data_IF_878847101081
#
_entry.id   IF_878847101081
#
_cell.length_a   1.000
_cell.length_b   1.000
_cell.length_c   1.000
_cell.angle_alpha   90.00
_cell.angle_beta   90.00
_cell.angle_gamma   90.00
#
_symmetry.space_group_name_H-M   'P 1'
#
loop_
_entity.id
_entity.type
_entity.pdbx_description
1 polymer ?
#
# COMPACT_ATOMS: atom_id res chain seq x y z
N UNK A 1 -35.82 56.93 19.63
CA UNK A 1 -36.02 56.22 18.08
C UNK A 1 -35.13 55.12 17.87
N UNK A 2 -35.06 53.89 17.75
CA UNK A 2 -34.49 52.77 16.88
C UNK A 2 -32.96 53.15 16.50
N UNK A 3 -31.74 52.81 16.83
CA UNK A 3 -30.62 53.33 16.01
C UNK A 3 -30.21 52.34 15.36
N UNK A 4 -29.65 51.73 14.08
CA UNK A 4 -29.49 50.94 13.83
C UNK A 4 -27.48 50.97 13.05
N UNK A 5 -27.23 50.27 13.43
CA UNK A 5 -25.15 50.35 12.57
C UNK A 5 -24.57 49.28 12.60
N UNK A 6 -23.70 49.15 11.87
CA UNK A 6 -23.26 47.82 11.29
C UNK A 6 -21.85 48.05 12.16
N UNK A 7 -20.86 46.74 12.29
CA UNK A 7 -19.59 46.35 12.89
C UNK A 7 -18.64 46.20 11.27
N UNK A 8 -17.46 46.91 11.63
CA UNK A 8 -16.28 46.22 10.45
C UNK A 8 -15.52 45.86 11.55
N UNK A 9 -15.28 44.22 10.73
CA UNK A 9 -14.58 43.22 11.59
C UNK A 9 -13.22 43.76 11.00
N UNK A 10 -12.38 42.52 12.21
CA UNK A 10 -11.00 42.80 12.09
C UNK A 10 -10.10 42.35 10.46
N UNK A 11 -10.98 41.51 9.98
CA UNK A 11 -10.88 41.38 8.68
C UNK A 11 -11.59 41.91 7.72
N UNK A 12 -11.96 43.14 8.16
CA UNK A 12 -13.18 43.84 6.87
C UNK A 12 -14.40 43.49 6.90
N UNK A 13 -14.80 42.36 6.92
CA UNK A 13 -16.09 42.14 6.96
C UNK A 13 -17.10 43.16 7.27
N UNK A 14 -17.74 43.62 6.83
CA UNK A 14 -19.17 44.33 7.70
C UNK A 14 -19.97 42.62 8.36
N UNK A 15 -20.60 43.19 9.61
CA UNK A 15 -21.04 42.92 10.60
C UNK A 15 -23.13 42.51 9.67
N UNK A 16 -23.76 41.71 10.13
CA UNK A 16 -24.96 42.04 10.17
C UNK A 16 -25.60 43.03 10.74
N UNK A 17 -26.59 44.24 10.45
CA UNK A 17 -26.90 45.15 10.90
C UNK A 17 -27.53 45.17 12.45
N UNK A 18 -26.67 45.67 13.53
CA UNK A 18 -27.44 45.77 14.57
C UNK A 18 -28.45 46.78 15.24
N UNK A 19 -29.45 46.24 16.29
CA UNK A 19 -30.74 47.11 16.34
C UNK A 19 -30.30 47.68 17.82
N UNK A 20 -29.84 48.59 18.01
CA UNK A 20 -30.17 49.72 19.29
C UNK A 20 -31.73 49.64 19.91
N UNK A 21 -32.30 48.85 20.69
CA UNK A 21 -33.70 49.14 20.59
C UNK A 21 -33.52 50.35 21.61
N UNK A 22 -34.82 51.43 21.19
CA UNK A 22 -35.36 51.87 21.57
C UNK A 22 -35.62 52.21 23.21
N UNK A 23 -35.55 52.54 24.20
CA UNK A 23 -36.36 52.48 25.81
C UNK A 23 -37.86 52.05 25.77
N UNK A 24 -39.11 52.74 24.36
CA UNK A 24 -40.23 52.26 24.12
C UNK A 24 -40.41 50.94 23.70
N UNK A 25 -39.46 50.28 23.02
CA UNK A 25 -39.71 49.60 21.99
C UNK A 25 -38.98 48.48 23.33
N UNK A 26 -38.27 48.08 24.02
CA UNK A 26 -37.06 47.43 24.92
C UNK A 26 -38.76 47.16 26.64
N UNK A 27 -39.72 47.94 26.90
CA UNK A 27 -40.65 48.22 27.86
C UNK A 27 -41.45 47.20 27.41
N UNK A 28 -42.02 48.02 25.79
CA UNK A 28 -43.49 46.84 25.23
C UNK A 28 -43.24 45.67 24.45
N UNK A 29 -41.96 44.94 25.02
CA UNK A 29 -41.40 43.78 23.91
C UNK A 29 -41.98 43.93 22.85
N UNK A 30 -42.13 44.90 22.06
CA UNK A 30 -42.13 44.34 20.73
C UNK A 30 -41.00 45.34 19.58
N UNK A 31 -40.90 44.33 18.75
CA UNK A 31 -39.53 44.75 17.77
C UNK A 31 -39.82 46.60 17.15
N UNK A 32 -38.89 47.02 17.01
CA UNK A 32 -39.27 48.30 15.90
C UNK A 32 -39.86 47.90 14.68
N UNK A 33 -40.82 48.20 14.56
CA UNK A 33 -40.34 47.89 12.92
C UNK A 33 -39.59 48.87 11.51
N UNK A 34 -39.00 48.33 11.08
CA UNK A 34 -37.86 48.98 10.09
C UNK A 34 -38.65 50.30 9.36
N UNK A 35 -38.88 51.16 9.83
CA UNK A 35 -39.26 52.61 9.15
C UNK A 35 -38.67 52.85 7.80
N UNK A 36 -38.67 51.73 6.75
CA UNK A 36 -38.32 52.17 5.21
C UNK A 36 -37.00 51.91 5.20
N UNK A 37 -35.91 52.23 3.77
CA UNK A 37 -34.91 52.25 3.69
C UNK A 37 -34.23 52.64 4.97
N UNK A 38 -32.99 51.53 5.36
CA UNK A 38 -32.43 51.92 6.27
C UNK A 38 -31.85 53.05 6.03
N UNK A 39 -31.54 54.09 7.13
CA UNK A 39 -30.53 55.08 7.05
C UNK A 39 -28.98 55.11 6.42
N UNK A 40 -28.50 55.63 5.23
CA UNK A 40 -27.23 54.91 4.78
C UNK A 40 -26.33 55.41 5.79
N UNK A 41 -25.48 54.04 6.60
CA UNK A 41 -24.79 54.07 8.16
C UNK A 41 -23.65 55.26 7.60
N UNK A 42 -24.10 56.42 8.14
CA UNK A 42 -22.74 57.29 7.97
C UNK A 42 -21.61 56.63 8.17
N UNK A 43 -21.05 55.83 9.76
CA UNK A 43 -19.91 55.36 9.52
C UNK A 43 -20.05 53.55 10.19
N UNK A 44 -19.30 53.21 9.83
CA UNK A 44 -19.63 51.47 10.05
C UNK A 44 -18.66 51.83 11.53
N UNK A 45 -18.52 51.10 12.61
CA UNK A 45 -17.66 50.93 14.12
C UNK A 45 -17.29 49.84 14.30
N UNK A 46 -15.81 50.41 14.10
CA UNK A 46 -14.66 48.74 14.47
C UNK A 46 -15.28 47.79 15.51
N UNK A 47 -14.82 47.07 14.88
CA UNK A 47 -15.22 45.85 16.17
C UNK A 47 -13.89 45.22 16.22
N UNK A 48 -13.64 45.07 17.88
CA UNK A 48 -12.53 44.05 18.17
C UNK A 48 -11.98 42.39 17.69
N UNK A 49 -13.19 42.13 17.59
CA UNK A 49 -12.96 40.66 16.54
C UNK A 49 -13.20 40.19 15.23
N UNK A 50 -12.05 39.17 14.85
CA UNK A 50 -13.06 39.04 13.32
C UNK A 50 -14.22 37.96 13.12
N UNK A 51 -14.77 38.50 12.05
CA UNK A 51 -15.92 37.64 11.89
C UNK A 51 -16.15 36.08 11.98
N UNK A 52 -17.07 35.79 12.55
CA UNK A 52 -17.70 34.41 12.81
C UNK A 52 -17.14 33.57 11.37
N UNK A 53 -17.45 34.03 10.01
CA UNK A 53 -17.05 33.04 8.99
C UNK A 53 -16.01 32.97 8.51
N UNK A 54 -15.03 34.05 9.16
CA UNK A 54 -13.65 33.83 8.88
C UNK A 54 -12.99 32.63 10.03
N UNK A 55 -13.73 32.80 10.98
CA UNK A 55 -13.00 31.92 12.23
C UNK A 55 -12.96 30.77 11.92
N UNK A 56 -14.63 30.37 11.27
CA UNK A 56 -15.09 29.03 10.72
C UNK A 56 -14.11 28.42 9.68
N UNK A 57 -13.88 29.29 8.77
CA UNK A 57 -12.89 29.67 7.33
C UNK A 57 -11.25 28.68 8.12
N UNK A 58 -10.63 29.51 9.08
CA UNK A 58 -9.04 29.67 9.69
C UNK A 58 -9.39 27.77 10.20
N UNK A 59 -10.38 27.61 10.87
CA UNK A 59 -10.65 25.90 11.85
C UNK A 59 -10.66 24.93 10.76
N UNK A 60 -11.70 25.64 9.69
CA UNK A 60 -11.51 24.56 8.73
C UNK A 60 -10.52 24.19 8.10
N UNK A 61 -9.47 25.01 7.43
CA UNK A 61 -7.86 25.24 7.05
C UNK A 61 -7.24 24.44 8.04
N UNK A 62 -7.06 24.08 9.23
CA UNK A 62 -6.35 23.82 10.11
C UNK A 62 -6.50 22.47 10.61
N UNK A 63 -8.04 22.27 10.23
CA UNK A 63 -8.59 20.94 10.11
C UNK A 63 -8.08 19.77 9.25
N UNK A 64 -8.08 20.52 7.48
CA UNK A 64 -7.94 19.91 6.56
C UNK A 64 -6.11 19.88 6.39
N UNK A 65 -5.56 20.91 6.95
CA UNK A 65 -4.33 20.69 7.21
C UNK A 65 -4.02 19.21 8.28
N UNK A 66 -4.62 19.08 9.19
CA UNK A 66 -3.71 18.36 10.10
C UNK A 66 -4.22 16.96 9.74
N UNK A 67 -5.65 16.71 8.79
CA UNK A 67 -6.22 15.73 7.89
C UNK A 67 -4.95 15.21 6.94
N UNK A 68 -4.95 16.13 6.19
CA UNK A 68 -3.80 15.87 5.02
C UNK A 68 -2.45 15.31 6.06
N UNK A 69 -2.02 15.85 6.93
CA UNK A 69 -0.77 15.90 7.38
C UNK A 69 -0.84 13.98 8.05
N UNK A 70 -2.02 13.89 8.50
CA UNK A 70 -2.23 12.78 8.96
C UNK A 70 -2.20 11.64 8.05
N UNK A 71 -2.71 11.85 6.75
CA UNK A 71 -3.60 10.97 5.47
C UNK A 71 -1.78 10.75 5.13
N UNK A 72 -0.63 11.71 4.72
CA UNK A 72 0.36 11.46 4.30
C UNK A 72 1.33 10.69 4.80
N UNK A 73 1.58 10.65 6.52
CA UNK A 73 2.11 9.71 7.62
C UNK A 73 1.41 8.49 7.28
N UNK A 74 0.28 8.26 7.03
CA UNK A 74 -0.56 6.84 6.78
C UNK A 74 -0.36 6.30 5.51
N UNK A 75 0.13 6.75 4.61
CA UNK A 75 0.85 6.43 3.43
C UNK A 75 2.17 6.19 3.48
N UNK A 76 3.02 7.28 3.81
CA UNK A 76 4.21 6.97 4.14
C UNK A 76 4.42 5.96 4.64
N UNK A 77 3.77 5.16 5.79
CA UNK A 77 3.81 4.19 6.76
C UNK A 77 3.61 2.73 5.89
N UNK A 78 2.22 3.07 5.02
CA UNK A 78 1.79 1.48 4.31
C UNK A 78 3.13 1.75 2.63
N UNK A 79 3.48 2.93 2.49
CA UNK A 79 4.76 2.37 1.18
C UNK A 79 6.06 2.06 2.24
N UNK A 80 6.40 2.48 3.21
CA UNK A 80 7.56 1.71 4.26
C UNK A 80 7.13 0.31 4.26
N UNK A 81 6.07 0.08 4.98
CA UNK A 81 5.55 -1.18 5.18
C UNK A 81 5.55 -2.51 3.74
N UNK A 82 5.11 -2.00 2.11
CA UNK A 82 5.19 -2.72 1.31
C UNK A 82 6.83 -3.01 1.25
N UNK A 83 8.01 -2.16 0.93
CA UNK A 83 9.11 -1.89 0.99
C UNK A 83 9.54 -2.54 2.00
N UNK A 84 9.06 -2.78 3.43
CA UNK A 84 9.68 -4.07 4.22
C UNK A 84 9.43 -5.53 3.38
N UNK A 85 8.09 -5.77 3.38
CA UNK A 85 7.57 -6.98 2.69
C UNK A 85 8.42 -7.38 1.40
N UNK A 86 8.19 -6.13 0.44
CA UNK A 86 9.32 -6.70 -0.59
C UNK A 86 10.58 -7.21 -0.29
N UNK A 87 11.43 -6.29 0.20
CA UNK A 87 13.20 -6.40 1.02
C UNK A 87 13.21 -7.81 1.76
N UNK A 88 12.36 -8.30 2.25
CA UNK A 88 12.12 -9.60 2.97
C UNK A 88 11.61 -11.01 1.90
N UNK A 89 11.08 -10.99 0.70
CA UNK A 89 10.76 -11.60 0.10
C UNK A 89 12.15 -11.53 -0.52
N UNK A 90 12.49 -10.89 -1.26
CA UNK A 90 13.51 -11.01 -1.97
C UNK A 90 14.98 -11.63 -1.03
N UNK A 91 14.67 -11.22 -0.09
CA UNK A 91 16.19 -11.86 0.52
C UNK A 91 15.73 -13.46 0.70
N UNK A 92 14.92 -13.68 1.05
CA UNK A 92 14.43 -15.18 0.86
C UNK A 92 14.08 -16.05 -0.01
N UNK A 93 14.02 -15.14 -1.69
CA UNK A 93 14.21 -15.60 -2.16
C UNK A 93 16.06 -15.91 -2.86
N UNK A 94 17.04 -14.91 -2.54
CA UNK A 94 18.07 -14.77 -2.09
C UNK A 94 18.78 -16.31 -1.45
N UNK A 95 18.53 -15.95 -0.47
CA UNK A 95 18.57 -17.46 0.51
C UNK A 95 18.03 -19.12 0.40
N UNK A 96 17.09 -19.21 -0.46
CA UNK A 96 16.99 -19.98 -1.21
C UNK A 96 18.09 -20.35 -2.30
N UNK A 97 18.20 -19.91 -3.07
CA UNK A 97 19.26 -20.03 -4.24
C UNK A 97 20.50 -20.32 -3.28
N UNK A 98 20.95 -19.41 -3.02
CA UNK A 98 22.23 -20.20 -2.12
C UNK A 98 22.35 -21.17 -1.40
N UNK A 99 21.22 -21.53 -0.70
CA UNK A 99 21.06 -22.98 -0.34
C UNK A 99 20.64 -23.71 -1.78
N UNK A 100 20.37 -23.75 -2.49
CA UNK A 100 20.16 -24.97 -3.50
C UNK A 100 21.53 -25.13 -3.99
N UNK A 101 22.33 -23.67 -4.13
CA UNK A 101 23.74 -23.42 -4.49
C UNK A 101 24.97 -24.81 -4.13
N UNK A 102 24.91 -24.39 -2.66
CA UNK A 102 25.20 -24.96 -1.52
C UNK A 102 25.07 -26.69 -1.62
N UNK A 103 23.73 -26.86 -1.84
CA UNK A 103 23.43 -28.41 -1.43
C UNK A 103 23.62 -29.37 -2.65
N UNK A 104 23.95 -27.82 -3.99
CA UNK A 104 24.21 -28.36 -5.24
C UNK A 104 26.19 -29.12 -5.33
N UNK A 105 26.54 -28.21 -4.86
CA UNK A 105 28.11 -28.18 -4.56
C UNK A 105 28.36 -29.29 -3.67
N UNK A 106 28.06 -29.46 -2.56
CA UNK A 106 27.77 -30.76 -1.82
C UNK A 106 27.36 -31.65 -1.99
N UNK A 107 26.54 -32.18 -3.13
CA UNK A 107 25.80 -33.69 -3.59
C UNK A 107 27.45 -33.79 -4.71
N UNK A 108 27.78 -32.85 -5.48
CA UNK A 108 28.78 -33.49 -6.40
C UNK A 108 30.07 -33.31 -6.21
N UNK A 109 30.41 -32.77 -5.00
CA UNK A 109 31.31 -33.69 -4.04
C UNK A 109 31.53 -34.81 -3.51
N UNK A 110 30.42 -35.04 -2.46
CA UNK A 110 29.76 -36.67 -2.52
C UNK A 110 29.94 -37.57 -3.51
N UNK A 111 29.48 -36.91 -4.44
CA UNK A 111 29.51 -38.18 -5.63
C UNK A 111 30.72 -38.33 -6.48
N UNK A 112 31.71 -37.68 -6.28
CA UNK A 112 33.40 -37.28 -6.32
C UNK A 112 33.78 -38.27 -5.70
N UNK A 113 33.54 -38.10 -4.48
CA UNK A 113 34.07 -38.97 -3.46
C UNK A 113 33.57 -40.70 -3.26
N UNK A 114 32.28 -40.64 -3.84
CA UNK A 114 31.69 -41.89 -3.52
C UNK A 114 32.27 -42.98 -5.18
N UNK A 115 32.18 -42.25 -6.38
CA UNK A 115 33.01 -42.84 -7.40
C UNK A 115 34.49 -42.77 -7.23
N UNK A 116 35.08 -42.09 -6.37
CA UNK A 116 36.41 -42.46 -6.14
C UNK A 116 36.68 -43.83 -5.15
N UNK A 117 36.17 -44.02 -4.42
CA UNK A 117 35.74 -45.24 -3.26
C UNK A 117 35.08 -46.48 -4.14
N UNK A 118 34.31 -46.65 -5.03
CA UNK A 118 33.78 -47.64 -6.11
C UNK A 118 34.69 -47.98 -6.96
N UNK A 119 35.52 -46.87 -7.68
CA UNK A 119 36.82 -47.06 -8.84
C UNK A 119 37.74 -47.58 -7.87
N UNK A 120 38.09 -47.46 -6.38
CA UNK A 120 39.45 -48.09 -5.79
C UNK A 120 38.80 -49.94 -5.68
N UNK A 121 37.54 -49.78 -4.96
CA UNK A 121 37.03 -51.07 -5.07
C UNK A 121 37.00 -52.32 -5.83
N UNK A 122 37.07 -51.53 -7.38
CA UNK A 122 36.78 -51.99 -8.58
C UNK A 122 38.11 -52.40 -9.01
N UNK A 123 39.59 -51.52 -9.12
CA UNK A 123 41.06 -52.08 -9.06
C UNK A 123 41.59 -52.83 -8.20
N UNK A 124 41.30 -53.16 -6.83
CA UNK A 124 40.96 -53.94 -5.93
C UNK A 124 40.95 -55.60 -6.17
N UNK A 125 39.63 -55.37 -6.85
CA UNK A 125 38.59 -56.63 -7.69
C UNK A 125 39.67 -57.16 -8.94
N UNK A 126 40.22 -55.99 -9.32
CA UNK A 126 40.64 -56.01 -10.92
C UNK A 126 41.92 -57.30 -10.51
N UNK A 127 42.45 -56.34 -9.43
CA UNK A 127 43.87 -57.18 -8.84
C UNK A 127 44.00 -58.59 -8.40
N UNK A 128 43.01 -58.79 -7.94
CA UNK A 128 42.33 -59.90 -7.11
C UNK A 128 41.93 -61.11 -7.94
N UNK A 129 41.66 -60.65 -8.91
CA UNK A 129 41.13 -61.40 -10.42
C UNK A 129 42.41 -61.81 -11.27
N UNK A 130 43.22 -60.91 -11.25
CA UNK A 130 44.42 -60.91 -12.01
C UNK A 130 45.64 -62.04 -11.13
N UNK A 131 45.46 -62.01 -10.29
CA UNK A 131 46.27 -62.68 -8.82
C UNK A 131 45.46 -63.87 -9.24
N UNK A 132 44.19 -64.16 -8.77
CA UNK A 132 43.88 -65.71 -8.56
C UNK A 132 43.31 -66.13 -10.56
N UNK A 133 43.27 -64.85 -11.07
CA UNK A 133 43.06 -65.53 -12.74
C UNK A 133 44.50 -65.45 -13.41
N UNK A 134 45.28 -66.97 -12.92
CA UNK A 134 46.17 -67.40 -13.60
C UNK A 134 45.63 -68.47 -15.06
N UNK A 135 44.95 -67.74 -15.72
CA UNK A 135 44.30 -68.66 -17.26
C UNK A 135 44.07 -68.08 -18.70
N UNK A 136 45.47 -67.76 -19.60
CA UNK A 136 45.49 -67.58 -20.39
C UNK A 136 44.02 -68.16 -21.17
N UNK A 137 43.46 -66.95 -21.30
CA UNK A 137 42.99 -67.24 -22.50
C UNK A 137 43.23 -66.98 -24.11
N UNK A 138 43.90 -67.77 -24.59
CA UNK A 138 43.92 -67.21 -26.10
C UNK A 138 42.84 -67.46 -27.16
N UNK A 139 42.32 -66.65 -27.63
CA UNK A 139 41.29 -67.01 -28.85
C UNK A 139 41.65 -65.49 -29.86
N UNK A 140 41.40 -65.88 -31.25
CA UNK A 140 42.83 -65.54 -32.06
C UNK A 140 42.03 -64.02 -33.10
N UNK A 141 43.50 -63.71 -33.72
CA UNK A 141 43.56 -62.67 -34.77
C UNK A 141 42.46 -62.95 -36.22
N UNK A 142 41.55 -61.85 -36.88
CA UNK A 142 41.22 -61.42 -37.94
C UNK A 142 39.85 -61.38 -37.99
N UNK A 143 39.41 -60.10 -38.11
CA UNK A 143 38.76 -59.58 -39.45
C UNK A 143 38.83 -58.29 -39.56
N UNK A 144 39.09 -57.81 -40.74
CA UNK A 144 39.60 -56.31 -41.41
C UNK A 144 37.94 -55.93 -41.59
N UNK A 145 37.76 -54.55 -41.36
CA UNK A 145 36.58 -54.43 -42.14
C UNK A 145 36.90 -52.11 -41.64
N UNK A 146 37.56 -51.69 -42.15
CA UNK A 146 37.61 -50.32 -43.29
C UNK A 146 36.13 -49.43 -43.07
N UNK A 147 37.12 -48.21 -42.74
CA UNK A 147 36.54 -47.06 -42.02
C UNK A 147 35.25 -46.61 -43.06
N UNK A 148 34.58 -45.50 -42.30
CA UNK A 148 33.75 -43.88 -42.69
C UNK A 148 33.04 -43.46 -41.63
N UNK A 149 33.55 -42.70 -41.20
CA UNK A 149 33.27 -41.42 -41.14
C UNK A 149 33.39 -40.09 -40.82
N UNK A 150 33.82 -39.08 -40.85
CA UNK A 150 33.11 -38.43 -40.13
C UNK A 150 32.23 -37.19 -40.65
N UNK A 151 30.93 -37.01 -39.92
CA UNK A 151 30.26 -35.56 -39.70
C UNK A 151 29.39 -35.81 -38.53
N UNK A 152 29.56 -34.36 -37.43
CA UNK A 152 29.45 -33.04 -37.63
C UNK A 152 28.33 -32.61 -38.83
N UNK A 153 27.51 -32.48 -38.39
CA UNK A 153 26.38 -31.23 -38.71
C UNK A 153 25.34 -30.78 -37.57
N UNK A 154 25.61 -30.17 -36.84
CA UNK A 154 25.54 -28.64 -37.15
C UNK A 154 23.93 -28.51 -38.18
N UNK A 155 22.62 -28.30 -37.49
CA UNK A 155 21.46 -28.12 -37.88
C UNK A 155 20.44 -27.66 -37.10
N UNK A 156 20.10 -26.54 -37.01
CA UNK A 156 18.92 -26.20 -36.05
C UNK A 156 17.53 -26.25 -36.94
N UNK A 157 16.61 -26.96 -36.25
CA UNK A 157 15.19 -26.83 -37.35
C UNK A 157 14.51 -26.76 -35.71
N UNK A 158 13.71 -25.55 -35.41
CA UNK A 158 12.98 -24.47 -35.68
C UNK A 158 11.55 -25.39 -35.63
N UNK A 159 11.03 -25.55 -34.22
CA UNK A 159 9.48 -25.90 -34.40
C UNK A 159 8.86 -24.47 -33.85
N UNK A 160 8.61 -23.98 -34.88
CA UNK A 160 7.17 -23.07 -34.68
C UNK A 160 6.09 -24.08 -34.87
N UNK A 161 5.24 -23.32 -33.57
CA UNK A 161 3.54 -24.05 -33.10
C UNK A 161 2.97 -22.66 -32.40
N UNK A 162 2.62 -21.82 -33.30
CA UNK A 162 1.96 -21.12 -33.32
C UNK A 162 1.02 -20.45 -32.09
N UNK A 163 0.86 -19.15 -31.62
CA UNK A 163 -0.01 -18.76 -30.33
C UNK A 163 -1.90 -19.10 -30.66
N UNK A 164 -2.39 -19.46 -29.84
CA UNK A 164 -4.18 -19.38 -30.21
C UNK A 164 -4.32 -17.89 -29.40
N UNK A 165 -4.20 -16.64 -30.35
CA UNK A 165 -5.19 -15.58 -29.65
C UNK A 165 -6.53 -15.63 -30.31
N UNK A 166 -7.81 -15.08 -30.03
CA UNK A 166 -8.73 -14.50 -30.55
C UNK A 166 -10.11 -14.96 -29.73
N UNK A 167 -10.43 -14.49 -28.70
CA UNK A 167 -11.97 -14.44 -28.68
C UNK A 167 -12.02 -12.89 -28.02
N UNK A 168 -13.13 -12.31 -28.43
CA UNK A 168 -13.01 -10.58 -28.45
C UNK A 168 -14.16 -9.69 -26.99
N UNK A 169 -13.46 -8.79 -26.99
CA UNK A 169 -14.06 -7.91 -25.61
C UNK A 169 -15.63 -7.62 -26.10
N UNK A 170 -16.44 -8.07 -24.72
CA UNK A 170 -17.97 -7.09 -24.92
C UNK A 170 -17.95 -6.19 -23.69
N UNK A 171 -18.40 -4.93 -23.82
CA UNK A 171 -18.91 -3.84 -23.20
C UNK A 171 -19.87 -3.40 -22.75
N UNK A 172 -19.79 -2.45 -21.52
CA UNK A 172 -21.20 -1.72 -21.16
C UNK A 172 -22.10 -2.53 -20.89
N UNK A 173 -22.20 -2.40 -19.10
CA UNK A 173 -23.53 -1.51 -18.60
C UNK A 173 -23.74 -1.51 -17.38
N UNK A 174 -23.76 -0.50 -16.54
CA UNK A 174 -24.09 -0.07 -15.15
C UNK A 174 -24.82 0.77 -15.81
N UNK A 175 -26.22 1.61 -14.47
CA UNK A 175 -26.64 0.98 -13.20
C UNK A 175 -28.50 1.30 -13.53
N UNK A 176 -29.47 1.65 -12.37
CA UNK A 176 -29.42 1.51 -11.11
C UNK A 176 -30.39 0.90 -10.33
N UNK A 177 -30.22 1.20 -9.02
CA UNK A 177 -31.51 1.47 -7.46
C UNK A 177 -31.22 0.47 -6.47
N UNK A 178 -30.99 1.67 -5.49
CA UNK A 178 -31.46 1.68 -4.03
C UNK A 178 -31.03 0.45 -3.39
N UNK A 179 -30.44 1.28 -2.41
CA UNK A 179 -30.13 0.82 -0.89
C UNK A 179 -31.63 0.31 -0.05
N UNK A 180 -31.22 -0.27 1.27
CA UNK A 180 -30.83 0.37 2.13
C UNK A 180 -29.91 -0.34 3.09
N UNK A 181 -29.52 0.98 4.26
CA UNK A 181 -28.48 1.19 5.41
C UNK A 181 -28.90 -0.17 5.93
N UNK A 182 -27.79 -0.94 6.48
CA UNK A 182 -27.73 -1.42 8.05
C UNK A 182 -27.56 -0.84 9.01
N UNK A 183 -27.88 -0.37 10.10
CA UNK A 183 -27.55 0.62 11.16
C UNK A 183 -26.74 -0.41 12.03
N UNK A 184 -25.70 0.22 12.35
CA UNK A 184 -24.78 -0.06 13.38
C UNK A 184 -25.26 -0.35 14.41
N UNK A 185 -25.48 -1.44 15.51
CA UNK A 185 -25.42 -0.96 16.69
C UNK A 185 -24.97 -0.38 17.57
N UNK A 186 -25.01 0.56 18.50
CA UNK A 186 -24.19 0.90 19.57
C UNK A 186 -23.82 0.22 20.53
N UNK A 187 -22.45 0.04 20.52
CA UNK A 187 -21.89 -0.78 21.65
C UNK A 187 -22.15 -0.27 22.57
N UNK A 188 -22.32 -0.88 23.69
CA UNK A 188 -22.58 0.28 25.44
C UNK A 188 -20.84 0.58 25.44
N UNK A 189 -20.24 1.47 25.89
CA UNK A 189 -19.31 1.88 26.00
C UNK A 189 -20.03 2.81 27.04
N UNK A 190 -19.80 2.95 28.24
CA UNK A 190 -20.51 4.08 28.96
C UNK A 190 -19.77 4.99 29.21
N UNK A 191 -18.79 5.83 28.76
CA UNK A 191 -18.19 6.56 29.45
C UNK A 191 -18.72 7.66 30.71
N UNK A 192 -18.63 7.36 31.26
CA UNK A 192 -18.84 8.38 32.83
C UNK A 192 -18.55 9.85 32.79
N UNK A 193 -19.48 10.53 32.35
CA UNK A 193 -19.24 12.19 32.36
C UNK A 193 -18.61 12.65 33.95
N UNK A 194 -17.70 12.74 33.22
CA UNK A 194 -16.77 13.63 34.89
C UNK A 194 -17.59 14.05 35.76
N UNK A 195 -17.51 14.44 37.12
CA UNK A 195 -18.04 14.85 38.01
C UNK A 195 -17.36 16.12 37.95
N UNK A 196 -17.51 17.60 37.71
CA UNK A 196 -17.00 18.97 37.79
C UNK A 196 -17.77 19.63 38.88
N UNK A 197 -16.93 19.67 39.99
CA UNK A 197 -17.35 19.92 41.32
C UNK A 197 -16.20 20.02 42.36
N UNK A 198 -15.69 20.97 43.13
CA UNK A 198 -14.50 20.62 43.34
C UNK A 198 -14.80 20.12 44.93
N UNK A 199 -14.00 19.38 45.36
CA UNK A 199 -13.87 18.62 46.55
C UNK A 199 -13.73 19.33 47.99
N UNK A 200 -14.69 19.38 48.72
CA UNK A 200 -14.61 20.18 49.60
C UNK A 200 -13.33 19.28 50.93
N UNK A 201 -12.31 19.80 50.69
CA UNK A 201 -11.56 19.64 52.27
C UNK A 201 -12.53 20.26 53.36
#
# INVERSE_FOLDING_TARGET
MCHYWKKIHLCGCLSRPYLFTCRPALVARNTCAPRGELPEFETPTASHFQCFNCLVKEQRAETEATNQAAAEAAEAERQAAEEADKKQKEQERKEKEERVRREAIEKARLEREEEARVEAERKTQIEREKREGGAWSDVPTFKKGRGKGRKVNGGTQSVPISPILTTSPASVVSPPSSAPLQVSTPSKGGGRAGVWGPSRK
#
